data_IF_563252439810
#
_entry.id   IF_563252439810
#
_cell.length_a   1.000
_cell.length_b   1.000
_cell.length_c   1.000
_cell.angle_alpha   90.00
_cell.angle_beta   90.00
_cell.angle_gamma   90.00
#
_symmetry.space_group_name_H-M   'P 1'
#
loop_
_entity.id
_entity.type
_entity.pdbx_description
1 polymer ?
#
# COMPACT_ATOMS: atom_id res chain seq x y z
N UNK A 1 11.60 16.38 7.35
CA UNK A 1 12.84 15.74 6.76
C UNK A 1 12.86 14.54 7.50
N UNK A 2 13.22 13.55 8.13
CA UNK A 2 12.73 12.32 8.47
C UNK A 2 11.17 11.91 8.33
N UNK A 3 10.19 12.15 8.30
CA UNK A 3 8.88 12.09 7.44
C UNK A 3 8.87 11.63 6.27
N UNK A 4 9.18 12.48 5.02
CA UNK A 4 9.50 12.40 3.61
C UNK A 4 10.50 10.78 3.62
N UNK A 5 11.38 11.03 4.35
CA UNK A 5 12.37 9.57 4.04
C UNK A 5 11.75 8.26 4.70
N UNK A 6 11.08 8.07 5.76
CA UNK A 6 10.33 7.17 6.09
C UNK A 6 9.44 6.73 5.04
N UNK A 7 8.19 7.46 4.39
CA UNK A 7 7.20 7.62 3.47
C UNK A 7 7.59 6.51 1.94
N UNK A 8 8.97 7.43 1.56
CA UNK A 8 9.86 7.28 0.21
C UNK A 8 10.20 5.66 0.41
N UNK A 9 11.02 5.03 1.68
CA UNK A 9 11.65 3.73 1.88
C UNK A 9 10.27 3.14 2.23
N UNK A 10 8.99 3.46 2.83
CA UNK A 10 7.95 2.28 2.88
C UNK A 10 7.01 2.22 1.23
N UNK A 11 7.19 3.38 0.29
CA UNK A 11 6.42 3.10 -0.78
C UNK A 11 7.55 2.10 -1.63
N UNK A 12 9.00 2.74 -1.60
CA UNK A 12 10.08 1.46 -2.23
C UNK A 12 9.94 0.28 -1.65
N UNK A 13 9.98 0.29 -0.49
CA UNK A 13 9.29 -1.42 0.20
C UNK A 13 8.20 -1.87 -0.84
N UNK A 14 7.16 -1.26 -0.33
CA UNK A 14 6.37 -1.68 -1.14
C UNK A 14 6.10 -2.51 -2.57
N UNK A 15 6.59 -1.13 -3.26
CA UNK A 15 6.72 -1.39 -4.87
C UNK A 15 7.97 -2.72 -4.86
N UNK A 16 9.29 -2.70 -4.34
CA UNK A 16 10.16 -3.89 -4.66
C UNK A 16 9.14 -5.44 -3.67
N UNK A 17 8.65 -5.28 -3.27
CA UNK A 17 7.60 -6.48 -2.79
C UNK A 17 6.90 -6.82 -4.07
N UNK A 18 5.93 -6.15 -4.68
CA UNK A 18 4.72 -6.09 -5.93
C UNK A 18 5.66 -6.85 -7.17
N UNK A 19 7.12 -6.15 -7.03
CA UNK A 19 7.73 -6.45 -8.39
C UNK A 19 8.86 -7.68 -8.21
N UNK A 20 9.04 -8.22 -7.20
CA UNK A 20 9.78 -9.09 -6.66
C UNK A 20 9.13 -10.38 -7.68
N UNK A 21 7.95 -10.70 -7.62
CA UNK A 21 7.28 -11.96 -8.14
C UNK A 21 7.71 -12.08 -9.72
N UNK A 22 7.96 -10.97 -10.35
CA UNK A 22 8.06 -10.43 -11.65
C UNK A 22 9.05 -10.60 -12.20
N UNK A 23 10.35 -10.31 -11.20
CA UNK A 23 11.22 -11.29 -11.24
C UNK A 23 11.96 -12.34 -10.99
N UNK A 24 11.23 -12.89 -10.15
CA UNK A 24 11.02 -14.69 -10.68
C UNK A 24 10.32 -14.72 -11.90
N UNK A 25 11.07 -15.14 -13.10
CA UNK A 25 11.23 -16.19 -14.00
C UNK A 25 10.32 -17.33 -13.00
N UNK A 26 9.23 -17.68 -13.87
CA UNK A 26 8.78 -19.14 -13.51
C UNK A 26 10.23 -20.01 -13.51
N UNK A 27 10.00 -20.57 -12.80
CA UNK A 27 11.27 -21.60 -12.90
C UNK A 27 10.45 -22.85 -14.13
N UNK A 28 11.00 -22.17 -15.05
CA UNK A 28 11.15 -22.78 -15.89
C UNK A 28 11.77 -24.11 -15.36
N UNK A 29 11.01 -25.27 -14.44
CA UNK A 29 11.92 -26.01 -15.00
C UNK A 29 12.98 -26.34 -16.49
N UNK A 30 14.01 -25.78 -16.46
CA UNK A 30 15.23 -25.51 -16.83
C UNK A 30 16.06 -26.64 -17.04
N UNK A 31 15.94 -27.43 -17.67
CA UNK A 31 16.88 -28.89 -18.21
C UNK A 31 16.32 -29.68 -17.19
N UNK A 32 15.37 -30.18 -17.83
CA UNK A 32 15.18 -31.34 -18.74
C UNK A 32 15.06 -31.17 -20.26
N UNK A 33 15.79 -31.99 -21.11
CA UNK A 33 16.16 -31.63 -22.15
C UNK A 33 14.91 -31.27 -23.16
N UNK A 34 15.07 -30.89 -24.34
CA UNK A 34 14.08 -30.55 -25.64
C UNK A 34 12.76 -31.61 -26.23
N UNK A 35 12.28 -31.51 -24.64
CA UNK A 35 10.74 -31.70 -25.04
C UNK A 35 10.48 -31.33 -23.41
N UNK A 36 9.03 -30.42 -23.20
CA UNK A 36 8.22 -30.69 -21.63
C UNK A 36 7.81 -31.75 -21.03
N UNK A 37 7.37 -32.00 -19.99
CA UNK A 37 7.07 -33.32 -18.99
C UNK A 37 6.24 -34.38 -20.37
N UNK A 38 5.45 -34.03 -20.95
CA UNK A 38 4.73 -34.66 -22.29
C UNK A 38 5.67 -35.52 -23.38
N UNK A 39 7.03 -34.96 -23.60
CA UNK A 39 8.10 -35.89 -24.15
C UNK A 39 8.52 -36.84 -23.40
N UNK A 40 9.01 -36.81 -21.70
CA UNK A 40 9.36 -38.08 -20.49
C UNK A 40 8.57 -39.09 -21.23
N UNK A 41 7.18 -38.28 -21.24
CA UNK A 41 6.00 -39.55 -20.97
C UNK A 41 5.71 -40.47 -22.46
N UNK A 42 6.11 -39.74 -23.17
CA UNK A 42 6.10 -40.76 -24.65
C UNK A 42 7.28 -41.34 -24.99
N UNK A 43 8.34 -40.77 -24.21
CA UNK A 43 9.46 -41.69 -24.70
C UNK A 43 9.48 -42.81 -23.71
N UNK A 44 8.64 -42.95 -22.47
CA UNK A 44 7.73 -43.97 -21.31
C UNK A 44 7.43 -44.84 -22.09
N UNK A 45 6.57 -44.39 -23.13
CA UNK A 45 5.59 -45.19 -23.47
C UNK A 45 5.99 -46.19 -24.52
N UNK A 46 7.15 -45.37 -25.34
CA UNK A 46 7.92 -46.48 -26.62
C UNK A 46 8.14 -47.88 -25.71
N UNK A 47 9.34 -47.25 -24.68
CA UNK A 47 9.71 -48.32 -23.88
C UNK A 47 8.81 -49.13 -23.31
N UNK A 48 7.87 -49.02 -22.64
CA UNK A 48 6.65 -50.03 -23.03
C UNK A 48 6.21 -50.79 -23.63
N UNK A 49 6.12 -50.42 -25.04
CA UNK A 49 5.79 -50.79 -26.59
C UNK A 49 7.02 -52.22 -26.61
N UNK A 50 8.57 -51.48 -26.46
CA UNK A 50 9.37 -52.68 -26.24
C UNK A 50 9.23 -53.44 -25.69
N UNK A 51 9.31 -53.41 -24.44
CA UNK A 51 8.97 -54.43 -23.00
C UNK A 51 8.39 -55.63 -23.43
N UNK A 52 6.72 -55.04 -24.12
CA UNK A 52 5.33 -55.80 -24.26
C UNK A 52 6.01 -56.53 -26.09
N UNK A 53 6.27 -56.31 -26.48
CA UNK A 53 7.12 -56.86 -27.47
C UNK A 53 8.08 -58.10 -27.72
N UNK A 54 8.70 -57.63 -26.71
CA UNK A 54 9.85 -58.56 -25.88
C UNK A 54 9.23 -59.84 -25.41
N UNK A 55 7.96 -59.44 -24.74
CA UNK A 55 7.60 -60.32 -23.74
C UNK A 55 6.20 -61.10 -24.49
N UNK A 56 6.17 -60.67 -25.54
CA UNK A 56 5.36 -61.82 -26.64
C UNK A 56 3.86 -61.47 -26.48
N UNK A 57 3.53 -59.95 -26.11
CA UNK A 57 2.48 -60.13 -25.38
C UNK A 57 1.27 -58.85 -26.69
N UNK A 58 1.98 -58.86 -27.72
CA UNK A 58 1.50 -58.15 -29.05
C UNK A 58 2.43 -58.63 -29.97
N UNK A 59 1.66 -58.80 -31.42
CA UNK A 59 2.24 -58.93 -32.74
C UNK A 59 3.11 -57.80 -32.86
N UNK A 60 4.55 -57.93 -33.70
CA UNK A 60 5.45 -57.20 -34.71
C UNK A 60 4.40 -56.27 -34.78
N UNK A 61 3.44 -56.30 -36.01
CA UNK A 61 2.83 -55.55 -36.62
C UNK A 61 2.02 -54.32 -35.84
N UNK A 62 1.37 -54.87 -34.89
CA UNK A 62 0.64 -53.89 -32.90
C UNK A 62 1.69 -53.16 -33.12
N UNK A 63 2.86 -53.84 -32.62
CA UNK A 63 4.20 -52.67 -31.67
C UNK A 63 4.68 -51.57 -32.69
N UNK A 64 4.62 -52.10 -34.37
CA UNK A 64 5.07 -50.98 -35.03
C UNK A 64 3.94 -49.58 -35.54
N UNK A 65 2.59 -50.36 -35.29
CA UNK A 65 1.52 -49.27 -35.60
C UNK A 65 0.86 -48.53 -34.35
N UNK A 66 1.95 -48.91 -33.21
CA UNK A 66 1.72 -48.06 -31.61
C UNK A 66 2.81 -47.46 -31.92
N UNK A 67 4.24 -47.38 -32.30
CA UNK A 67 5.69 -46.33 -32.10
C UNK A 67 4.56 -45.31 -33.16
N UNK A 68 4.26 -45.69 -34.37
CA UNK A 68 3.85 -44.89 -35.13
C UNK A 68 3.14 -43.87 -34.85
N UNK A 69 2.02 -44.45 -34.15
CA UNK A 69 1.10 -43.44 -33.26
C UNK A 69 1.37 -42.62 -32.05
N UNK A 70 2.54 -43.25 -31.15
CA UNK A 70 2.99 -42.60 -30.15
C UNK A 70 4.34 -41.30 -31.13
N UNK A 71 4.67 -41.75 -31.66
CA UNK A 71 5.70 -40.88 -32.95
C UNK A 71 5.31 -39.45 -33.14
N UNK A 72 3.75 -39.75 -33.92
CA UNK A 72 2.99 -38.82 -34.19
C UNK A 72 2.11 -37.86 -33.41
N UNK A 73 1.87 -38.35 -32.11
CA UNK A 73 1.69 -37.51 -31.17
C UNK A 73 2.18 -36.91 -30.39
N UNK A 74 4.01 -37.48 -29.94
CA UNK A 74 4.86 -36.85 -29.60
C UNK A 74 4.96 -35.91 -31.13
N UNK A 75 5.01 -35.63 -31.96
CA UNK A 75 5.53 -34.70 -32.95
C UNK A 75 4.38 -33.60 -32.99
N UNK A 76 3.13 -33.92 -32.67
CA UNK A 76 2.37 -32.99 -32.56
C UNK A 76 2.28 -31.92 -31.38
N UNK A 77 2.63 -32.84 -29.98
CA UNK A 77 2.67 -32.00 -28.90
C UNK A 77 3.94 -31.28 -28.77
N UNK A 78 5.61 -31.69 -29.65
CA UNK A 78 6.27 -31.08 -29.69
C UNK A 78 5.80 -29.46 -30.05
N UNK A 79 5.03 -29.65 -31.71
CA UNK A 79 4.82 -28.75 -32.26
C UNK A 79 4.06 -27.59 -31.25
N UNK A 80 3.23 -27.59 -30.48
CA UNK A 80 2.10 -27.25 -29.42
C UNK A 80 3.33 -26.70 -27.99
N UNK A 81 4.44 -27.37 -27.67
CA UNK A 81 5.11 -26.92 -26.75
C UNK A 81 5.62 -25.90 -27.07
N UNK A 82 5.39 -24.97 -27.98
CA UNK A 82 5.34 -23.31 -27.80
C UNK A 82 4.01 -22.80 -27.27
N UNK A 83 3.52 -23.39 -26.32
CA UNK A 83 1.87 -22.87 -25.99
C UNK A 83 1.93 -21.90 -24.65
N UNK A 84 2.08 -20.93 -24.61
CA UNK A 84 2.05 -19.94 -23.74
C UNK A 84 1.94 -20.47 -22.05
N UNK A 85 3.12 -20.56 -21.45
CA UNK A 85 3.69 -20.28 -20.09
C UNK A 85 2.37 -19.02 -20.07
N UNK A 86 1.48 -19.13 -18.70
CA UNK A 86 0.96 -17.72 -18.00
C UNK A 86 2.14 -16.98 -17.53
N UNK A 87 3.29 -16.58 -18.40
CA UNK A 87 3.82 -15.83 -17.94
C UNK A 87 3.32 -14.28 -17.95
N UNK A 88 3.59 -13.09 -17.04
CA UNK A 88 3.18 -12.36 -17.18
C UNK A 88 3.57 -11.60 -18.68
N UNK A 89 2.87 -10.93 -19.60
CA UNK A 89 3.07 -10.60 -20.79
C UNK A 89 3.85 -9.83 -20.67
N UNK A 90 5.02 -8.92 -21.72
CA UNK A 90 5.71 -7.78 -22.11
C UNK A 90 4.46 -6.60 -21.26
N UNK A 91 3.10 -6.86 -22.02
CA UNK A 91 2.18 -5.49 -21.65
C UNK A 91 2.02 -5.65 -19.91
N UNK A 92 1.32 -6.90 -19.91
CA UNK A 92 1.54 -7.03 -18.00
C UNK A 92 2.13 -6.00 -17.06
N UNK A 93 3.50 -6.53 -17.78
CA UNK A 93 4.77 -5.85 -16.84
C UNK A 93 4.72 -4.31 -17.38
N UNK A 94 4.32 -4.03 -18.25
CA UNK A 94 4.52 -2.42 -18.21
C UNK A 94 3.92 -1.89 -17.78
N UNK A 95 2.39 -2.26 -17.85
CA UNK A 95 1.08 -1.81 -16.77
C UNK A 95 1.69 -1.96 -15.20
N UNK A 96 1.86 -2.93 -14.67
CA UNK A 96 2.80 -3.03 -13.42
C UNK A 96 3.51 -1.46 -12.79
N UNK A 97 4.62 -2.24 -13.86
CA UNK A 97 5.44 -0.68 -13.71
C UNK A 97 4.81 0.91 -13.62
N UNK A 98 4.13 1.01 -14.60
CA UNK A 98 3.45 1.98 -14.92
C UNK A 98 2.62 2.84 -13.47
N UNK A 99 2.10 1.71 -12.92
CA UNK A 99 0.83 1.95 -11.64
C UNK A 99 1.68 1.78 -10.84
N UNK A 100 3.17 1.07 -10.65
CA UNK A 100 3.94 1.50 -9.59
C UNK A 100 4.72 2.84 -9.54
N UNK A 101 4.65 3.39 -10.53
CA UNK A 101 5.24 4.78 -10.49
C UNK A 101 4.51 6.20 -10.39
N UNK A 102 3.41 6.00 -11.25
CA UNK A 102 2.31 6.64 -11.98
C UNK A 102 1.37 6.79 -10.26
N UNK A 103 1.18 6.07 -9.55
CA UNK A 103 0.55 5.86 -8.57
C UNK A 103 0.89 6.64 -7.06
N UNK A 104 1.87 6.99 -6.91
CA UNK A 104 3.09 7.79 -5.82
C UNK A 104 3.08 9.04 -6.52
N UNK A 105 3.10 9.05 -7.73
CA UNK A 105 4.19 10.67 -8.57
C UNK A 105 2.19 11.52 -8.14
N UNK A 106 1.31 10.66 -8.34
CA UNK A 106 0.31 11.38 -8.53
C UNK A 106 -0.71 11.34 -7.13
N UNK A 107 -0.12 10.74 -6.07
CA UNK A 107 -0.30 11.12 -4.57
C UNK A 107 0.42 12.44 -4.45
N UNK A 108 1.80 12.22 -4.53
CA UNK A 108 2.53 12.96 -4.14
C UNK A 108 2.09 14.90 -5.15
N UNK A 109 1.56 14.88 -6.13
CA UNK A 109 1.47 15.62 -7.30
C UNK A 109 -0.48 16.72 -7.04
N UNK A 110 -1.34 15.44 -6.29
CA UNK A 110 -2.39 16.09 -5.20
C UNK A 110 -1.98 16.56 -4.11
N UNK A 111 -1.07 15.92 -3.38
CA UNK A 111 -0.86 16.24 -1.46
C UNK A 111 -0.01 17.82 -1.99
N UNK A 112 0.76 18.45 -2.81
CA UNK A 112 1.53 19.44 -2.90
C UNK A 112 0.61 21.09 -2.88
N UNK A 113 -0.36 20.57 -3.68
CA UNK A 113 -1.17 21.79 -3.79
C UNK A 113 -2.46 21.70 -3.01
N UNK A 114 -3.26 20.29 -2.19
CA UNK A 114 -3.94 20.59 -1.53
C UNK A 114 -3.87 20.63 -0.52
N UNK A 115 -2.34 19.39 0.42
CA UNK A 115 -1.45 19.56 1.52
C UNK A 115 -1.15 20.27 2.34
N UNK A 116 -0.32 19.93 3.42
CA UNK A 116 0.55 21.33 4.08
C UNK A 116 1.71 20.89 4.32
N UNK A 117 2.83 20.82 3.34
CA UNK A 117 4.19 19.81 2.92
C UNK A 117 4.83 20.84 3.97
N UNK A 118 4.11 22.02 4.55
CA UNK A 118 5.72 22.92 5.31
C UNK A 118 4.76 22.45 7.11
N UNK A 119 3.85 22.27 7.42
CA UNK A 119 3.63 21.84 8.91
C UNK A 119 4.87 21.03 9.09
N UNK A 120 5.60 21.95 10.50
CA UNK A 120 6.30 20.68 11.11
C UNK A 120 5.53 19.68 11.63
N UNK A 121 6.64 18.88 12.20
CA UNK A 121 5.89 17.94 12.90
C UNK A 121 6.15 18.18 14.70
N UNK A 122 4.47 17.84 14.98
CA UNK A 122 4.42 18.30 16.50
C UNK A 122 3.85 17.14 16.82
N UNK A 123 5.51 16.84 18.00
CA UNK A 123 5.45 15.68 18.36
C UNK A 123 4.52 15.95 19.90
N UNK A 124 4.33 14.79 20.30
CA UNK A 124 2.65 14.82 21.44
C UNK A 124 3.79 15.67 22.88
N UNK A 125 4.83 15.62 22.66
CA UNK A 125 5.45 16.43 24.46
C UNK A 125 5.15 18.40 24.20
N UNK A 126 5.38 18.40 22.87
CA UNK A 126 5.09 20.22 22.62
C UNK A 126 3.64 19.87 22.61
N UNK A 127 2.37 19.51 22.20
CA UNK A 127 1.70 19.81 21.44
C UNK A 127 0.54 20.01 23.35
N UNK A 128 1.03 19.28 24.50
CA UNK A 128 0.60 19.20 25.51
C UNK A 128 0.88 20.95 26.55
N UNK A 129 2.68 21.01 26.22
CA UNK A 129 2.70 22.19 26.85
C UNK A 129 2.25 23.29 25.99
N UNK A 130 2.72 23.23 24.70
CA UNK A 130 1.61 24.55 24.12
C UNK A 130 0.70 24.82 24.16
N UNK A 131 -0.26 23.39 24.44
CA UNK A 131 -2.03 24.21 24.93
C UNK A 131 -2.29 24.68 27.02
N UNK A 132 -1.05 23.68 27.27
CA UNK A 132 -1.50 24.59 28.58
C UNK A 132 -1.12 26.21 29.15
N UNK A 133 0.53 26.31 27.85
CA UNK A 133 0.59 27.52 28.23
C UNK A 133 -0.53 28.99 27.34
N UNK A 134 -1.44 28.17 26.44
CA UNK A 134 -2.05 28.76 25.56
C UNK A 134 -3.41 29.42 26.90
N UNK A 135 -3.63 28.13 27.68
CA UNK A 135 -4.71 28.30 29.17
C UNK A 135 -4.12 29.25 29.95
N UNK A 136 -2.57 29.02 30.01
CA UNK A 136 -2.32 30.17 31.37
C UNK A 136 -2.42 31.52 31.19
N UNK A 137 -2.02 32.15 29.73
CA UNK A 137 -1.72 33.17 29.11
C UNK A 137 -3.28 33.34 28.68
N UNK A 138 -4.32 33.04 28.28
CA UNK A 138 -5.78 33.49 28.73
C UNK A 138 -6.77 33.29 29.66
N UNK A 139 -6.15 32.68 30.70
CA UNK A 139 -6.03 33.54 31.93
C UNK A 139 -5.41 34.75 32.83
N UNK A 140 -4.32 34.51 32.54
CA UNK A 140 -3.42 35.96 32.94
C UNK A 140 -4.41 36.87 31.99
N UNK A 141 -4.52 36.90 31.13
CA UNK A 141 -5.09 37.42 30.41
C UNK A 141 -6.56 38.71 30.73
N UNK A 142 -7.86 37.12 30.79
CA UNK A 142 -9.16 37.39 31.52
C UNK A 142 -9.09 37.93 33.17
N UNK A 143 -8.11 37.90 34.12
CA UNK A 143 -7.90 38.39 35.35
C UNK A 143 -6.95 39.50 34.84
N UNK A 144 -6.62 40.14 34.20
CA UNK A 144 -6.16 41.39 33.72
C UNK A 144 -6.81 42.42 33.40
N UNK A 145 -7.96 41.40 32.34
CA UNK A 145 -8.95 42.14 32.34
C UNK A 145 -10.24 42.78 33.08
N UNK A 146 -10.21 41.77 34.52
CA UNK A 146 -11.00 41.88 35.56
C UNK A 146 -10.26 43.18 36.32
N UNK A 147 -9.43 43.11 35.86
CA UNK A 147 -8.25 44.10 37.28
C UNK A 147 -9.16 45.78 36.54
N UNK A 148 -8.63 45.81 35.73
CA UNK A 148 -9.26 46.58 34.31
C UNK A 148 -10.88 47.55 35.00
N UNK A 149 -11.59 46.24 34.84
CA UNK A 149 -12.74 46.37 34.97
C UNK A 149 -13.21 46.64 36.79
N UNK A 150 -12.72 46.49 37.56
CA UNK A 150 -12.87 46.54 38.78
C UNK A 150 -12.20 48.16 39.13
N UNK A 151 -11.64 48.55 37.88
CA UNK A 151 -11.26 50.43 38.34
C UNK A 151 -11.98 50.87 37.67
N UNK A 152 -12.12 50.69 36.41
CA UNK A 152 -13.45 51.08 35.67
C UNK A 152 -14.36 50.68 35.00
N UNK A 153 -15.88 50.71 36.42
CA UNK A 153 -16.47 49.80 36.42
C UNK A 153 -17.54 50.30 35.26
N UNK A 154 -17.95 51.34 34.62
CA UNK A 154 -18.69 52.03 34.23
C UNK A 154 -18.60 51.57 32.75
N UNK A 155 -17.49 50.43 32.33
CA UNK A 155 -17.18 49.88 30.70
C UNK A 155 -18.28 48.77 30.91
N UNK A 156 -19.72 48.66 30.89
CA UNK A 156 -21.01 47.44 30.19
C UNK A 156 -20.15 46.46 29.18
N UNK A 157 -19.63 47.26 28.40
CA UNK A 157 -19.08 46.16 27.17
C UNK A 157 -18.07 45.23 27.97
N UNK A 158 -17.53 45.97 28.58
CA UNK A 158 -15.92 44.86 28.96
C UNK A 158 -16.51 43.83 29.53
N UNK A 159 -17.40 44.05 30.93
CA UNK A 159 -17.98 43.22 31.88
C UNK A 159 -18.74 42.17 30.48
N UNK A 160 -19.47 42.14 29.19
CA UNK A 160 -20.10 41.07 28.62
C UNK A 160 -18.68 40.59 28.17
N UNK A 161 -17.75 41.22 27.52
CA UNK A 161 -16.27 40.70 27.29
C UNK A 161 -15.95 39.53 28.54
N UNK A 162 -15.65 40.29 29.43
CA UNK A 162 -15.44 39.32 30.46
C UNK A 162 -15.96 38.00 31.08
N UNK A 163 -17.60 37.94 31.22
CA UNK A 163 -18.28 37.58 30.89
C UNK A 163 -18.23 36.08 29.79
N UNK A 164 -18.00 36.42 28.67
CA UNK A 164 -17.62 35.55 27.27
C UNK A 164 -16.47 34.36 27.76
N UNK A 165 -15.22 35.37 28.03
CA UNK A 165 -14.12 34.68 28.78
C UNK A 165 -14.28 33.87 29.61
N UNK A 166 -14.36 34.13 30.74
CA UNK A 166 -15.12 33.03 31.95
C UNK A 166 -15.95 31.87 31.57
N UNK A 167 -16.66 31.71 30.51
CA UNK A 167 -17.55 31.30 29.82
C UNK A 167 -16.70 30.07 28.71
N UNK A 168 -16.15 30.93 28.42
CA UNK A 168 -14.95 30.00 27.26
C UNK A 168 -14.02 28.99 28.33
N UNK A 169 -13.41 29.32 29.56
CA UNK A 169 -13.18 28.65 30.59
C UNK A 169 -13.90 27.91 31.43
N UNK A 170 -15.05 27.96 31.23
CA UNK A 170 -15.84 26.75 31.73
C UNK A 170 -16.51 27.38 33.34
N UNK A 171 -15.91 28.86 33.67
CA UNK A 171 -16.24 29.26 35.02
C UNK A 171 -17.76 29.79 34.98
N UNK A 172 -18.73 29.30 35.03
CA UNK A 172 -20.13 29.38 35.47
C UNK A 172 -20.83 30.67 36.31
N UNK A 173 -20.30 30.59 37.34
CA UNK A 173 -20.38 31.41 38.53
C UNK A 173 -19.90 32.79 38.07
N UNK A 174 -18.32 32.54 37.70
CA UNK A 174 -17.59 33.92 37.47
C UNK A 174 -17.74 34.65 36.22
N UNK A 175 -18.80 33.83 34.99
CA UNK A 175 -19.74 34.71 33.75
C UNK A 175 -20.80 35.43 34.50
N UNK A 176 -21.69 34.57 35.14
CA UNK A 176 -22.90 34.99 35.80
C UNK A 176 -22.71 36.14 36.56
N UNK A 177 -21.50 36.76 37.29
CA UNK A 177 -20.84 37.56 38.12
C UNK A 177 -20.48 39.20 37.27
N UNK A 178 -20.42 38.80 36.14
CA UNK A 178 -19.73 39.44 34.94
C UNK A 178 -20.99 39.74 34.39
N UNK A 179 -21.80 39.79 33.74
CA UNK A 179 -22.75 39.64 33.20
C UNK A 179 -24.06 39.98 33.81
N UNK A 180 -24.22 40.16 35.40
CA UNK A 180 -24.78 40.46 36.54
C UNK A 180 -24.71 41.95 36.47
N UNK A 181 -22.76 42.58 36.47
CA UNK A 181 -22.46 43.89 36.13
C UNK A 181 -22.52 45.05 34.90
N UNK A 182 -23.12 44.04 33.98
CA UNK A 182 -22.98 44.48 33.08
C UNK A 182 -24.71 45.20 32.21
N UNK A 183 -25.48 44.34 33.48
CA UNK A 183 -27.53 44.83 33.46
C UNK A 183 -27.60 46.25 33.92
#
# INVERSE_FOLDING_TARGET
MSFWIVAALMTAGVAALLLWPTRRQPETVANEGEGGPDLAVYRDQLAEVDRDLARGLIDPGQAEAARIEISRRMLAAAGRGTGRGVGTTAWTRAVILAVAVILPLAAIALYLPGGRPDLPSQPFAERDSGQRDRLVAERAATEALLRRLNAEPDDLAGWVELGQRFRALGQADQAASAYARAA
#
